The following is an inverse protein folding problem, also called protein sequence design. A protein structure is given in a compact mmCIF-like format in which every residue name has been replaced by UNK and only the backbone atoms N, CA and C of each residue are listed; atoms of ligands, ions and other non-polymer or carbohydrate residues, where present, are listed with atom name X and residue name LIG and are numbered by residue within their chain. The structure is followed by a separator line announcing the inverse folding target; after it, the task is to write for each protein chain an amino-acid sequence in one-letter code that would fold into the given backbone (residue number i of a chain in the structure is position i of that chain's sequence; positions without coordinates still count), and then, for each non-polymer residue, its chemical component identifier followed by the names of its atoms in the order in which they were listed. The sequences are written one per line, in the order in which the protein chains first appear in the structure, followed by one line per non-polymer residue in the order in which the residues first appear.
data_IF_484446164486
#
_entry.id   IF_484446164486
#
_cell.length_a   1.000
_cell.length_b   1.000
_cell.length_c   1.000
_cell.angle_alpha   90.00
_cell.angle_beta   90.00
_cell.angle_gamma   90.00
#
_symmetry.space_group_name_H-M   'P 1'
#
loop_
_entity.id
_entity.type
_entity.pdbx_description
1 polymer ?
#
# COMPACT_ATOMS: atom_id res chain seq x y z
N UNK A 1 -14.59 19.01 12.90
CA UNK A 1 -13.98 17.52 12.85
C UNK A 1 -13.27 16.96 13.82
N UNK A 2 -13.28 16.05 13.55
CA UNK A 2 -12.15 15.07 14.69
C UNK A 2 -11.09 14.73 13.78
N UNK A 3 -10.07 15.01 13.92
CA UNK A 3 -8.75 14.53 12.65
C UNK A 3 -7.48 14.31 13.90
N UNK A 4 -6.84 13.22 12.44
CA UNK A 4 -5.11 13.53 13.06
C UNK A 4 -4.42 13.58 11.64
N UNK A 5 -3.39 15.10 11.99
CA UNK A 5 -2.98 15.92 11.69
C UNK A 5 -1.37 15.67 12.01
N UNK A 6 -0.87 15.76 10.49
CA UNK A 6 1.03 16.33 11.06
C UNK A 6 0.59 17.73 10.80
N UNK A 7 1.38 18.36 12.21
CA UNK A 7 1.61 19.74 12.45
C UNK A 7 2.78 19.90 12.89
N UNK A 8 4.08 19.24 12.50
CA UNK A 8 4.84 19.38 12.27
C UNK A 8 6.26 17.95 11.75
N UNK A 9 6.99 18.45 10.80
CA UNK A 9 7.69 17.46 10.63
C UNK A 9 9.12 17.03 11.71
N UNK A 10 9.37 15.61 11.69
CA UNK A 10 10.63 15.57 12.65
C UNK A 10 11.03 14.11 12.23
N UNK A 11 12.38 13.63 11.50
CA UNK A 11 12.69 12.81 11.14
C UNK A 11 12.83 11.67 12.20
N UNK A 12 13.76 12.05 13.33
CA UNK A 12 13.84 11.19 14.17
C UNK A 12 12.81 10.50 14.56
N UNK A 13 11.59 11.35 15.49
CA UNK A 13 10.46 11.39 16.14
C UNK A 13 9.44 11.84 15.86
N UNK A 14 8.78 10.60 14.42
CA UNK A 14 7.39 11.23 13.43
C UNK A 14 6.59 11.40 14.27
N UNK A 15 6.46 10.77 15.73
CA UNK A 15 5.07 11.00 15.96
C UNK A 15 5.15 11.66 17.15
N UNK A 16 6.08 12.75 17.38
CA UNK A 16 6.07 14.03 18.11
C UNK A 16 4.95 15.08 17.31
N UNK A 17 5.23 15.27 16.19
CA UNK A 17 4.19 15.44 14.99
C UNK A 17 3.07 15.24 14.48
N UNK A 18 2.82 14.28 15.09
CA UNK A 18 1.15 13.61 15.43
C UNK A 18 0.68 14.50 16.00
N UNK A 19 -0.53 15.21 15.76
CA UNK A 19 -1.66 15.77 16.40
C UNK A 19 -3.23 15.16 16.39
N UNK A 20 -4.19 14.51 17.31
CA UNK A 20 -4.78 14.58 17.55
C UNK A 20 -5.70 15.81 17.59
N UNK A 21 -7.38 15.88 17.32
CA UNK A 21 -8.19 17.09 17.66
C UNK A 21 -9.35 17.71 16.84
N UNK A 22 -9.32 18.60 17.10
CA UNK A 22 -10.58 19.12 16.10
C UNK A 22 -10.42 20.29 15.16
N UNK A 23 -10.37 20.23 13.92
CA UNK A 23 -10.32 20.70 12.66
C UNK A 23 -11.34 21.40 11.87
N UNK A 24 -11.52 22.17 11.37
CA UNK A 24 -12.34 22.70 10.91
C UNK A 24 -13.06 21.70 9.37
N UNK A 25 -14.03 22.01 9.20
CA UNK A 25 -15.15 20.46 8.33
C UNK A 25 -14.66 21.51 6.80
N UNK A 26 -13.91 20.40 5.97
CA UNK A 26 -13.29 20.54 4.90
C UNK A 26 -14.64 21.51 3.99
N UNK A 27 -14.33 22.46 2.86
CA UNK A 27 -15.08 22.80 2.08
C UNK A 27 -14.87 21.99 0.48
N UNK A 28 -15.72 21.40 -0.26
CA UNK A 28 -15.36 20.71 -1.46
C UNK A 28 -14.86 22.05 -2.50
N UNK A 29 -13.88 22.29 -3.55
CA UNK A 29 -14.15 22.96 -4.61
C UNK A 29 -14.88 22.34 -5.96
N UNK A 30 -15.16 23.23 -7.24
CA UNK A 30 -16.09 23.03 -7.53
C UNK A 30 -14.96 21.54 -8.35
N UNK A 31 -15.70 20.70 -9.01
CA UNK A 31 -15.65 19.25 -9.14
C UNK A 31 -15.42 18.52 -8.32
N UNK A 32 -15.05 18.61 -7.19
CA UNK A 32 -14.83 18.13 -6.00
C UNK A 32 -16.21 17.40 -5.31
N UNK A 33 -15.79 16.26 -4.30
CA UNK A 33 -17.16 15.73 -3.84
C UNK A 33 -16.69 15.42 -2.11
N UNK A 34 -17.36 15.85 -0.93
CA UNK A 34 -16.94 15.33 0.22
C UNK A 34 -17.69 13.93 0.34
N UNK A 35 -16.74 13.31 1.20
CA UNK A 35 -17.08 12.01 1.46
C UNK A 35 -16.97 11.71 3.02
N UNK A 36 -18.12 11.05 3.42
CA UNK A 36 -18.75 10.70 5.06
C UNK A 36 -17.31 10.02 5.12
N UNK A 37 -16.50 9.73 5.58
CA UNK A 37 -15.45 8.86 5.76
C UNK A 37 -15.99 7.65 6.99
N UNK A 38 -16.20 5.82 6.93
CA UNK A 38 -16.13 5.14 7.86
C UNK A 38 -15.07 4.35 8.04
N UNK A 39 -14.39 4.15 7.36
CA UNK A 39 -13.02 3.90 7.81
C UNK A 39 -11.80 4.42 6.96
N UNK A 40 -10.60 4.58 7.66
CA UNK A 40 -9.65 4.45 6.88
C UNK A 40 -8.36 3.75 7.35
N UNK A 41 -7.10 3.52 6.21
CA UNK A 41 -6.25 2.50 6.73
C UNK A 41 -4.90 3.00 6.68
N UNK A 42 -4.23 2.77 7.38
CA UNK A 42 -2.93 3.73 7.99
C UNK A 42 -2.37 2.96 6.92
N UNK A 43 -0.64 3.68 6.52
CA UNK A 43 0.25 2.76 5.68
C UNK A 43 1.39 3.75 5.50
N UNK A 44 2.73 3.32 5.33
CA UNK A 44 3.75 3.88 5.43
C UNK A 44 3.93 5.21 5.16
N UNK A 45 3.59 5.41 3.75
CA UNK A 45 3.14 7.01 3.42
C UNK A 45 2.78 7.60 4.59
N UNK A 46 1.80 7.45 5.60
CA UNK A 46 1.63 8.88 6.05
C UNK A 46 2.63 8.95 7.86
N UNK A 47 3.20 7.36 7.89
CA UNK A 47 4.66 7.99 8.77
C UNK A 47 5.70 8.44 7.74
N UNK A 48 5.90 8.03 6.69
CA UNK A 48 6.97 9.48 5.51
C UNK A 48 6.36 10.58 5.76
N UNK A 49 5.32 11.14 5.60
CA UNK A 49 4.90 12.30 5.74
C UNK A 49 5.14 12.86 7.09
N UNK A 50 5.33 12.61 8.15
CA UNK A 50 5.46 13.14 9.93
C UNK A 50 7.16 12.71 9.22
N UNK A 51 7.96 12.21 8.79
CA UNK A 51 9.24 12.58 8.36
C UNK A 51 9.77 13.27 7.57
N UNK A 52 9.03 14.06 6.59
CA UNK A 52 9.02 15.17 5.79
C UNK A 52 9.35 14.42 4.32
N UNK A 53 8.76 13.02 4.17
CA UNK A 53 9.13 12.90 3.32
C UNK A 53 7.85 12.89 2.06
N UNK A 54 7.61 13.65 0.90
CA UNK A 54 6.81 13.69 -0.10
C UNK A 54 6.02 15.35 0.20
N UNK A 55 6.63 15.94 1.22
CA UNK A 55 5.78 17.02 1.81
C UNK A 55 6.33 18.43 2.47
N UNK A 56 6.55 19.57 2.26
CA UNK A 56 7.07 20.45 2.16
C UNK A 56 6.35 21.65 3.51
N UNK A 57 7.18 22.03 4.07
CA UNK A 57 6.71 22.71 6.00
C UNK A 57 5.97 23.38 5.73
N UNK A 58 6.08 24.22 4.33
CA UNK A 58 4.41 25.79 4.08
C UNK A 58 3.10 24.50 3.88
N UNK A 59 3.13 23.26 4.05
CA UNK A 59 1.43 22.58 3.95
C UNK A 59 1.06 22.23 5.39
N UNK A 60 1.94 22.48 6.29
CA UNK A 60 1.86 22.00 7.53
C UNK A 60 0.43 22.94 8.33
N UNK A 61 -0.33 22.54 8.93
CA UNK A 61 -0.58 21.57 9.45
C UNK A 61 -1.48 21.18 8.29
N UNK A 62 -1.33 19.23 8.21
CA UNK A 62 -2.13 18.76 7.10
C UNK A 62 -3.13 17.37 7.68
N UNK A 63 -3.98 17.25 6.87
CA UNK A 63 -4.65 16.07 7.62
C UNK A 63 -4.17 14.60 7.06
N UNK A 64 -3.75 13.56 8.03
CA UNK A 64 -3.22 12.77 7.55
C UNK A 64 -3.98 11.92 6.78
N UNK A 65 -3.01 10.47 5.83
CA UNK A 65 -3.98 9.58 5.41
C UNK A 65 -4.12 9.45 4.16
N UNK A 66 -4.18 8.08 3.40
CA UNK A 66 -4.65 8.28 1.93
C UNK A 66 -5.56 7.18 1.43
N UNK A 67 -5.91 6.32 2.76
CA UNK A 67 -6.63 5.22 2.40
C UNK A 67 -7.74 5.32 2.83
N UNK A 68 -9.06 5.37 2.13
CA UNK A 68 -10.49 5.65 2.72
C UNK A 68 -11.91 4.36 2.16
N UNK A 69 -12.44 4.57 3.17
CA UNK A 69 -13.90 4.02 2.38
C UNK A 69 -15.06 4.65 3.08
N UNK A 70 -16.01 5.27 2.50
CA UNK A 70 -17.54 5.90 3.42
C UNK A 70 -18.53 5.99 2.15
N UNK A 71 -19.19 7.23 2.27
CA UNK A 71 -20.28 8.04 2.02
C UNK A 71 -20.17 8.73 1.19
N UNK A 72 -20.56 8.79 0.00
CA UNK A 72 -20.77 10.23 -0.38
C UNK A 72 -21.74 11.21 -0.12
N UNK A 73 -21.58 11.95 -0.76
CA UNK A 73 -22.89 13.54 -0.86
C UNK A 73 -24.57 12.86 -1.20
N UNK A 74 -23.85 11.73 -2.22
CA UNK A 74 -25.44 11.24 -3.22
C UNK A 74 -25.83 10.16 -1.87
N UNK A 75 -25.32 9.50 -1.18
CA UNK A 75 -25.25 8.36 -0.34
C UNK A 75 -24.59 7.40 -0.95
N UNK A 76 -24.03 7.06 -2.14
CA UNK A 76 -23.09 6.51 -2.62
C UNK A 76 -22.05 5.49 -1.71
N UNK A 77 -21.98 3.98 -1.35
CA UNK A 77 -20.65 3.96 -0.56
C UNK A 77 -19.76 4.11 -1.86
N UNK A 78 -18.59 4.36 -1.17
CA UNK A 78 -17.17 4.59 -2.26
C UNK A 78 -15.84 4.25 -1.28
N UNK A 79 -14.84 3.86 -2.74
CA UNK A 79 -13.77 3.74 -2.04
C UNK A 79 -12.87 4.76 -2.57
N UNK A 80 -12.19 5.46 -1.85
CA UNK A 80 -11.66 6.48 -2.39
C UNK A 80 -10.06 6.09 -2.84
N UNK A 81 -9.90 7.11 -3.60
CA UNK A 81 -8.60 7.09 -4.47
C UNK A 81 -7.52 7.71 -4.20
N UNK A 82 -6.43 7.76 -3.59
CA UNK A 82 -5.62 8.35 -3.26
C UNK A 82 -5.04 9.09 -4.03
N UNK A 83 -4.38 9.09 -5.76
CA UNK A 83 -4.03 9.63 -6.60
C UNK A 83 -4.37 10.65 -6.82
N UNK A 84 -4.10 11.88 -6.31
CA UNK A 84 -4.80 13.17 -7.72
C UNK A 84 -3.83 13.29 -8.51
N UNK A 85 -4.34 13.33 -10.02
CA UNK A 85 -3.26 13.12 -10.98
C UNK A 85 -4.36 13.37 -12.17
N UNK A 86 -4.10 13.93 -13.48
CA UNK A 86 -4.50 13.84 -14.57
C UNK A 86 -4.11 12.78 -15.41
N UNK A 87 -5.19 11.77 -16.30
CA UNK A 87 -4.69 10.53 -16.84
C UNK A 87 -4.23 10.76 -18.34
N UNK A 88 -4.61 11.79 -18.42
CA UNK A 88 -4.62 12.45 -20.02
C UNK A 88 -2.78 13.04 -19.78
N UNK A 89 -2.09 13.87 -19.03
CA UNK A 89 -1.05 13.80 -19.02
C UNK A 89 0.03 12.22 -18.55
N UNK A 90 -0.10 11.50 -17.75
CA UNK A 90 0.04 9.87 -17.74
C UNK A 90 0.09 9.22 -18.66
N UNK A 91 -0.12 9.36 -19.81
CA UNK A 91 -0.68 8.56 -20.97
C UNK A 91 -1.71 7.33 -20.42
N UNK A 92 -2.74 7.83 -19.81
CA UNK A 92 -3.85 7.23 -19.08
C UNK A 92 -3.64 6.15 -17.89
N UNK A 93 -2.29 6.95 -17.32
CA UNK A 93 -2.34 6.72 -15.68
C UNK A 93 -2.07 7.73 -15.05
N UNK A 94 -2.60 7.77 -14.17
CA UNK A 94 -2.21 9.47 -13.36
C UNK A 94 -1.32 8.89 -12.43
N UNK A 95 -0.87 7.54 -12.17
CA UNK A 95 0.65 7.73 -11.68
C UNK A 95 1.81 7.96 -12.25
N UNK A 96 1.35 8.17 -13.37
CA UNK A 96 2.59 8.95 -14.20
C UNK A 96 2.20 10.51 -14.83
N UNK A 97 1.57 10.80 -14.59
CA UNK A 97 1.63 12.52 -14.14
C UNK A 97 2.39 12.88 -13.47
N UNK A 98 3.55 13.91 -14.31
CA UNK A 98 4.82 14.53 -13.27
C UNK A 98 4.13 15.47 -12.35
N UNK A 99 2.99 15.86 -12.29
CA UNK A 99 2.09 16.61 -11.21
C UNK A 99 1.55 15.83 -10.35
N UNK A 100 1.62 15.15 -10.37
CA UNK A 100 0.37 13.98 -9.16
C UNK A 100 1.14 14.19 -7.81
N UNK A 101 -0.08 13.98 -7.08
CA UNK A 101 0.20 13.91 -5.80
C UNK A 101 -0.82 12.80 -4.66
N UNK A 102 -0.06 12.28 -3.57
CA UNK A 102 -1.36 11.73 -3.07
C UNK A 102 -2.23 12.64 -2.09
N UNK A 103 -3.67 12.19 -1.36
CA UNK A 103 -3.59 12.79 -0.45
C UNK A 103 -2.47 12.65 0.79
N UNK A 104 -2.84 14.09 1.62
CA UNK A 104 -2.11 14.19 2.39
C UNK A 104 -0.45 14.57 2.65
N UNK A 105 -0.16 14.98 1.15
CA UNK A 105 0.94 15.81 0.62
C UNK A 105 0.67 17.36 0.23
N UNK A 106 -0.61 16.97 -0.47
CA UNK A 106 -0.98 18.95 -1.18
C UNK A 106 -2.01 19.01 -0.65
N UNK A 107 -2.98 18.12 -0.67
CA UNK A 107 -4.72 18.53 -0.04
C UNK A 107 -4.60 17.18 1.17
N UNK A 108 -5.79 17.52 1.55
CA UNK A 108 -5.51 16.92 3.11
C UNK A 108 -6.26 15.43 2.69
N UNK A 109 -5.74 14.69 4.24
CA UNK A 109 -6.26 13.57 4.22
C UNK A 109 -7.15 12.90 4.16
N UNK A 110 -7.33 11.56 4.66
CA UNK A 110 -8.26 11.03 4.93
C UNK A 110 -8.72 10.46 6.61
N UNK A 111 -7.51 10.76 7.45
CA UNK A 111 -7.82 10.72 8.73
C UNK A 111 -8.71 11.51 9.68
N UNK A 112 -9.88 11.78 9.13
CA UNK A 112 -10.77 12.39 9.93
C UNK A 112 -12.63 12.10 9.47
N UNK A 113 -13.36 12.78 10.23
CA UNK A 113 -14.37 12.07 9.68
C UNK A 113 -15.51 12.47 8.79
N UNK A 114 -14.56 13.76 7.52
CA UNK A 114 -14.88 13.67 6.13
C UNK A 114 -13.55 14.18 5.65
N UNK A 115 -13.44 14.62 3.75
CA UNK A 115 -12.93 14.47 3.19
C UNK A 115 -13.53 14.78 1.75
N UNK A 116 -12.67 16.07 1.51
CA UNK A 116 -12.81 16.06 0.05
C UNK A 116 -11.96 15.86 -0.97
N UNK A 117 -11.91 15.46 -1.77
CA UNK A 117 -11.28 14.76 -3.15
C UNK A 117 -12.16 15.03 -4.28
N UNK A 118 -11.43 15.10 -5.72
CA UNK A 118 -12.01 15.73 -6.50
C UNK A 118 -13.23 13.52 -6.89
N UNK A 119 -14.30 14.54 -7.57
CA UNK A 119 -15.53 13.48 -8.06
C UNK A 119 -14.87 12.25 -8.51
N UNK A 120 -13.93 12.16 -9.68
CA UNK A 120 -13.16 11.16 -10.00
C UNK A 120 -12.60 10.15 -9.64
N UNK A 121 -11.66 10.39 -8.28
CA UNK A 121 -11.42 9.74 -7.23
C UNK A 121 -12.25 8.39 -6.68
N UNK A 122 -13.56 8.76 -6.47
CA UNK A 122 -14.44 8.22 -6.26
C UNK A 122 -14.44 6.60 -6.93
N UNK A 123 -14.71 5.47 -6.58
CA UNK A 123 -14.93 4.52 -6.95
C UNK A 123 -15.93 3.42 -6.13
N UNK A 124 -16.93 2.97 -7.02
CA UNK A 124 -18.33 2.19 -5.97
C UNK A 124 -17.03 1.14 -4.98
N UNK A 125 -17.51 1.34 -3.95
CA UNK A 125 -17.50 0.28 -2.82
C UNK A 125 -17.70 -1.05 -3.24
N UNK A 126 -16.69 -2.41 -3.16
CA UNK A 126 -17.32 -3.85 -3.46
C UNK A 126 -18.61 -4.31 -2.11
N UNK A 127 -19.29 -4.55 -2.90
CA UNK A 127 -21.08 -4.96 -1.59
C UNK A 127 -20.70 -5.57 -0.84
N UNK A 128 -19.77 -6.87 -1.04
CA UNK A 128 -19.16 -8.56 -0.64
C UNK A 128 -18.17 -7.68 0.71
N UNK A 129 -17.53 -6.35 0.69
CA UNK A 129 -16.88 -5.59 1.42
C UNK A 129 -17.04 -5.16 2.75
N UNK A 130 -16.93 -5.15 3.72
CA UNK A 130 -16.99 -4.03 4.79
C UNK A 130 -16.30 -2.90 4.65
N UNK A 131 -16.13 -1.62 5.33
CA UNK A 131 -15.92 -0.12 4.93
C UNK A 131 -14.66 -0.19 5.10
N UNK A 132 -14.55 -1.19 6.39
CA UNK A 132 -12.82 -1.19 6.93
C UNK A 132 -11.72 -2.40 5.64
N UNK A 133 -12.77 -3.14 5.47
CA UNK A 133 -11.81 -3.94 4.36
C UNK A 133 -11.80 -3.20 3.03
N UNK A 134 -12.75 -2.51 2.41
CA UNK A 134 -12.69 -1.40 1.41
C UNK A 134 -11.90 -0.26 1.97
N UNK A 135 -11.27 0.56 2.58
CA UNK A 135 -10.49 1.27 2.76
C UNK A 135 -9.00 0.45 2.58
N UNK A 136 -8.86 -1.29 2.47
CA UNK A 136 -7.32 -1.36 2.58
C UNK A 136 -6.97 -1.73 1.09
N UNK A 137 -8.19 -1.19 0.39
CA UNK A 137 -7.75 -1.21 -1.49
C UNK A 137 -6.56 -0.42 -2.03
N UNK A 138 -6.92 0.96 -1.51
CA UNK A 138 -6.26 2.17 -2.59
C UNK A 138 -4.76 2.11 -2.61
N UNK A 139 -4.27 1.96 -1.31
CA UNK A 139 -2.41 2.02 -1.43
C UNK A 139 -1.75 0.24 -1.54
N UNK A 140 -1.85 -0.14 -0.18
CA UNK A 140 -1.29 -1.65 -0.48
C UNK A 140 -2.00 -2.73 -1.30
N UNK A 141 -3.19 -2.99 -1.11
CA UNK A 141 -3.71 -3.82 -2.62
C UNK A 141 -3.69 -3.29 -3.57
N UNK A 142 -3.87 -2.35 -3.99
CA UNK A 142 -3.66 -1.52 -5.21
C UNK A 142 -2.07 -1.71 -5.82
N UNK A 143 -0.94 -1.33 -4.75
CA UNK A 143 -0.18 -1.69 -5.18
C UNK A 143 0.57 -2.82 -5.96
N UNK A 144 -0.10 -4.27 -4.79
CA UNK A 144 0.46 -5.16 -5.07
C UNK A 144 -0.50 -5.68 -6.21
N UNK A 145 -1.88 -5.24 -6.52
CA UNK A 145 -2.67 -5.84 -7.95
C UNK A 145 -1.58 -5.17 -8.52
N UNK A 146 -1.24 -3.84 -8.95
CA UNK A 146 -0.09 -3.39 -10.31
C UNK A 146 0.87 -3.96 -10.30
N UNK A 147 1.63 -4.58 -9.44
CA UNK A 147 2.72 -5.26 -8.85
C UNK A 147 2.69 -6.62 -9.36
N UNK A 148 1.74 -7.70 -9.41
CA UNK A 148 1.41 -9.15 -9.50
C UNK A 148 0.73 -8.68 -11.12
N UNK A 149 -0.28 -8.59 -11.28
CA UNK A 149 -0.40 -8.08 -12.41
C UNK A 149 -0.22 -7.42 -13.81
N UNK A 150 0.38 -6.43 -13.81
CA UNK A 150 0.81 -5.25 -14.82
C UNK A 150 2.23 -5.25 -15.02
N UNK A 151 2.97 -5.65 -13.57
CA UNK A 151 4.48 -5.40 -13.89
C UNK A 151 5.21 -6.87 -13.72
N UNK A 152 4.42 -8.24 -12.89
CA UNK A 152 5.40 -8.89 -12.73
C UNK A 152 5.65 -9.65 -14.22
N UNK A 153 4.95 -9.35 -15.36
CA UNK A 153 4.91 -10.22 -16.34
C UNK A 153 5.28 -11.92 -16.77
N UNK A 154 4.46 -12.45 -15.61
CA UNK A 154 4.68 -13.96 -15.28
C UNK A 154 3.04 -14.23 -15.29
N UNK A 155 2.57 -15.53 -15.52
CA UNK A 155 0.84 -16.25 -16.05
C UNK A 155 1.34 -16.96 -14.50
N UNK A 156 -0.37 -16.98 -14.22
CA UNK A 156 -1.09 -17.97 -12.99
C UNK A 156 -0.53 -19.79 -13.17
N UNK A 157 0.54 -20.15 -12.44
CA UNK A 157 1.14 -21.03 -12.47
C UNK A 157 2.37 -21.08 -11.97
N UNK A 158 3.13 -19.53 -12.49
CA UNK A 158 4.69 -18.94 -11.64
C UNK A 158 4.82 -19.13 -10.13
N UNK A 159 5.89 -19.29 -9.64
CA UNK A 159 6.49 -19.19 -8.32
C UNK A 159 6.98 -17.46 -8.14
N UNK A 160 6.29 -17.31 -7.41
CA UNK A 160 6.37 -15.34 -6.97
C UNK A 160 7.33 -15.92 -5.39
N UNK A 161 8.12 -14.73 -5.48
CA UNK A 161 8.60 -14.54 -4.07
C UNK A 161 8.52 -13.22 -3.40
N UNK A 162 7.97 -13.36 -1.98
CA UNK A 162 7.23 -12.18 -1.49
C UNK A 162 8.36 -11.99 -0.30
N UNK A 163 9.35 -10.45 -0.72
CA UNK A 163 10.16 -10.68 0.33
C UNK A 163 9.41 -9.67 1.70
N UNK A 164 9.67 -10.11 2.95
CA UNK A 164 9.40 -9.69 4.15
C UNK A 164 7.80 -9.83 4.69
N UNK A 165 7.15 -10.61 4.34
CA UNK A 165 6.22 -10.79 4.70
C UNK A 165 5.51 -10.10 6.49
N UNK A 166 4.29 -9.14 6.47
CA UNK A 166 3.82 -9.13 7.66
C UNK A 166 3.32 -7.35 7.30
N UNK A 167 3.87 -6.76 6.51
CA UNK A 167 2.96 -5.39 6.17
C UNK A 167 2.10 -5.24 5.17
N UNK A 168 1.36 -4.38 4.60
CA UNK A 168 -0.20 -4.56 3.76
C UNK A 168 0.34 -5.17 2.83
N UNK A 169 1.62 -4.32 1.68
CA UNK A 169 1.51 -5.01 0.58
C UNK A 169 1.71 -6.04 0.16
N UNK A 170 2.81 -6.92 1.17
CA UNK A 170 2.85 -8.23 1.10
C UNK A 170 1.81 -9.43 1.35
N UNK A 171 1.36 -9.28 2.81
CA UNK A 171 0.35 -9.62 2.92
C UNK A 171 -1.40 -9.69 1.74
N UNK A 172 -1.21 -8.51 1.03
CA UNK A 172 -1.97 -8.74 -0.08
C UNK A 172 -1.59 -8.92 -1.41
N UNK A 173 -0.20 -9.21 -1.74
CA UNK A 173 0.39 -10.11 -2.43
C UNK A 173 0.54 -11.57 -2.14
N UNK A 174 -0.01 -11.98 -0.94
CA UNK A 174 -0.10 -13.57 -0.98
C UNK A 174 -1.59 -14.14 -1.17
N UNK A 175 -2.74 -12.64 -0.45
CA UNK A 175 -4.13 -12.90 -0.75
C UNK A 175 -4.39 -13.16 -2.67
N UNK A 176 -3.62 -11.83 -3.20
CA UNK A 176 -4.30 -12.20 -4.56
C UNK A 176 -3.58 -12.73 -5.60
N UNK A 177 -2.52 -13.37 -5.06
CA UNK A 177 -1.38 -14.38 -5.82
C UNK A 177 -1.99 -15.42 -5.41
N UNK A 178 -2.33 -16.02 -4.76
CA UNK A 178 -3.21 -17.34 -3.78
C UNK A 178 -4.49 -17.45 -5.13
N UNK A 179 -5.25 -16.27 -4.58
CA UNK A 179 -6.64 -16.34 -5.63
C UNK A 179 -6.20 -16.29 -7.18
N UNK A 180 -5.25 -15.30 -7.73
CA UNK A 180 -5.07 -15.92 -9.38
C UNK A 180 -4.47 -16.97 -9.58
N UNK A 181 -3.92 -17.91 -8.58
CA UNK A 181 -3.03 -19.54 -8.94
C UNK A 181 -1.84 -19.02 -9.34
N UNK A 182 -1.30 -18.31 -8.58
CA UNK A 182 0.46 -18.73 -8.57
C UNK A 182 0.57 -19.05 -7.67
N UNK A 183 1.79 -19.87 -7.31
CA UNK A 183 2.41 -20.82 -6.04
C UNK A 183 3.10 -18.93 -5.39
N UNK A 184 3.04 -19.10 -4.67
CA UNK A 184 3.51 -17.84 -3.37
C UNK A 184 4.16 -18.49 -2.55
N UNK A 185 5.64 -17.89 -2.51
CA UNK A 185 6.58 -18.00 -1.35
C UNK A 185 7.20 -16.67 -0.51
N UNK A 186 7.24 -16.80 0.77
CA UNK A 186 7.16 -15.71 1.13
C UNK A 186 8.00 -15.92 2.14
N UNK A 187 9.14 -14.81 2.46
CA UNK A 187 10.18 -14.55 3.75
C UNK A 187 9.66 -13.51 4.53
N UNK A 188 10.14 -14.17 5.86
CA UNK A 188 10.49 -13.28 7.24
C UNK A 188 11.57 -13.44 8.11
N UNK A 189 12.01 -12.34 8.67
CA UNK A 189 12.72 -12.58 10.17
C UNK A 189 11.84 -13.51 10.96
N UNK A 190 10.93 -13.06 11.61
CA UNK A 190 9.65 -13.53 12.74
C UNK A 190 8.73 -15.11 12.15
N UNK A 191 9.35 -16.22 13.40
CA UNK A 191 8.55 -17.32 12.61
C UNK A 191 7.22 -16.90 12.65
N UNK A 192 6.67 -16.07 13.87
CA UNK A 192 5.36 -15.79 14.26
C UNK A 192 4.64 -15.75 12.74
N UNK A 193 5.24 -15.02 12.10
CA UNK A 193 4.88 -14.04 10.83
C UNK A 193 5.03 -15.13 9.83
N UNK A 194 5.72 -15.57 9.67
CA UNK A 194 5.95 -16.91 8.85
C UNK A 194 4.48 -18.09 8.84
N UNK A 195 4.52 -18.26 9.90
CA UNK A 195 3.10 -18.89 10.01
C UNK A 195 1.88 -18.60 10.07
N UNK A 196 1.68 -17.19 10.28
CA UNK A 196 0.51 -16.14 9.62
C UNK A 196 0.49 -16.52 8.23
N UNK A 197 1.21 -16.54 7.43
CA UNK A 197 1.67 -16.44 5.90
C UNK A 197 1.42 -17.99 5.53
N UNK A 198 1.52 -18.91 5.96
CA UNK A 198 1.31 -19.87 5.52
C UNK A 198 -0.64 -20.07 5.92
N UNK A 199 -1.18 -19.46 7.05
CA UNK A 199 -2.27 -19.89 7.22
C UNK A 199 -2.85 -18.75 5.81
N UNK A 200 -2.36 -17.84 5.90
CA UNK A 200 -3.01 -16.94 4.79
C UNK A 200 -3.28 -17.31 3.48
N UNK A 201 -2.38 -18.55 2.70
CA UNK A 201 -1.64 -19.18 1.73
C UNK A 201 -1.10 -19.36 1.03
N UNK A 202 0.22 -19.02 1.80
CA UNK A 202 1.80 -19.12 1.21
C UNK A 202 1.58 -20.74 0.76
N UNK A 203 2.58 -20.80 -0.46
CA UNK A 203 2.87 -22.42 -0.15
C UNK A 203 3.51 -22.61 0.48
N UNK A 204 4.76 -21.74 0.59
CA UNK A 204 6.30 -22.04 1.10
C UNK A 204 6.55 -20.26 2.09
N UNK A 205 7.62 -21.04 3.18
CA UNK A 205 7.76 -19.93 3.85
C UNK A 205 9.12 -19.89 4.41
N UNK A 206 10.09 -19.01 4.96
CA UNK A 206 12.01 -18.78 4.74
C UNK A 206 11.66 -18.12 5.88
N UNK A 207 12.92 -18.33 6.32
CA UNK A 207 13.97 -16.88 6.78
C UNK A 207 14.51 -16.37 6.26
N UNK A 208 14.49 -14.38 6.32
CA UNK A 208 15.32 -14.09 5.54
C UNK A 208 16.42 -14.53 5.14
N UNK A 209 16.86 -14.07 3.85
CA UNK A 209 17.86 -14.85 3.45
C UNK A 209 18.54 -16.39 3.21
N UNK A 210 17.56 -16.76 3.73
CA UNK A 210 17.69 -18.58 3.27
C UNK A 210 17.65 -18.97 1.99
N UNK A 211 18.11 -20.03 1.96
CA UNK A 211 18.98 -20.75 0.59
C UNK A 211 17.32 -20.89 -0.04
N UNK A 212 16.60 -20.99 -0.98
CA UNK A 212 15.29 -21.77 -2.00
C UNK A 212 15.72 -23.14 -2.00
N UNK A 213 14.44 -23.87 -2.18
CA UNK A 213 14.55 -25.37 -2.76
C UNK A 213 15.01 -25.53 -4.01
N UNK A 214 14.54 -24.12 -4.97
CA UNK A 214 14.83 -23.71 -6.36
C UNK A 214 14.26 -22.13 -6.58
N UNK A 215 14.65 -22.18 -7.66
CA UNK A 215 14.64 -20.98 -8.20
C UNK A 215 13.29 -19.97 -8.79
N UNK A 216 12.77 -18.93 -8.43
CA UNK A 216 11.49 -17.98 -8.56
C UNK A 216 11.11 -17.51 -9.99
N UNK A 217 9.98 -17.62 -10.39
CA UNK A 217 9.94 -16.55 -11.60
C UNK A 217 10.10 -15.16 -11.52
N UNK A 218 9.40 -14.78 -10.11
CA UNK A 218 9.40 -13.11 -9.81
C UNK A 218 9.96 -12.87 -8.75
N UNK A 219 10.22 -11.72 -8.05
CA UNK A 219 10.35 -11.73 -6.91
C UNK A 219 9.73 -10.05 -6.71
N UNK A 220 8.74 -10.08 -5.70
CA UNK A 220 7.99 -9.04 -4.98
C UNK A 220 8.63 -8.26 -4.13
N UNK A 221 9.54 -6.79 -4.27
CA UNK A 221 10.19 -6.73 -3.62
C UNK A 221 9.38 -5.10 -2.35
N UNK A 222 9.51 -4.77 -1.23
CA UNK A 222 9.26 -3.74 -0.62
C UNK A 222 9.95 -3.51 0.36
N UNK A 223 11.05 -4.37 0.40
CA UNK A 223 12.14 -4.13 1.94
C UNK A 223 13.40 -3.75 1.27
N UNK A 224 14.14 -3.70 0.46
CA UNK A 224 15.04 -2.81 0.11
C UNK A 224 16.83 -3.57 -0.20
N UNK A 225 17.66 -3.10 0.75
CA UNK A 225 18.92 -2.70 1.11
C UNK A 225 18.97 -4.45 1.91
N UNK A 226 18.53 -4.40 2.52
CA UNK A 226 18.52 -5.72 3.26
C UNK A 226 18.02 -7.23 2.75
N UNK A 227 17.33 -7.28 1.85
CA UNK A 227 16.79 -8.36 1.21
C UNK A 227 17.48 -8.48 -0.48
N UNK A 228 17.61 -7.73 -0.83
CA UNK A 228 18.15 -7.55 -2.27
C UNK A 228 19.01 -8.25 -2.71
N UNK A 229 20.20 -8.55 -1.93
CA UNK A 229 21.28 -9.67 -2.67
C UNK A 229 20.82 -11.02 -2.48
N UNK A 230 19.46 -11.42 -1.78
CA UNK A 230 18.44 -12.68 -1.85
C UNK A 230 17.63 -12.54 -2.89
N UNK A 231 17.41 -11.54 -3.24
CA UNK A 231 16.07 -10.89 -4.09
C UNK A 231 16.55 -11.42 -5.56
N UNK A 232 18.06 -11.03 -5.53
CA UNK A 232 18.85 -10.98 -6.87
C UNK A 232 19.44 -12.67 -7.13
N UNK A 233 19.77 -13.19 -6.13
CA UNK A 233 20.25 -14.54 -6.29
C UNK A 233 19.23 -15.67 -6.27
N UNK A 234 17.72 -15.52 -6.05
CA UNK A 234 16.47 -16.18 -5.80
C UNK A 234 15.86 -16.15 -7.12
N UNK A 235 16.03 -15.43 -8.05
CA UNK A 235 15.59 -15.63 -9.59
C UNK A 235 16.11 -16.18 -10.73
N UNK A 236 15.22 -17.17 -11.10
CA UNK A 236 15.76 -17.94 -12.62
C UNK A 236 16.18 -16.26 -13.71
N UNK A 237 17.63 -17.37 -14.70
CA UNK A 237 17.50 -16.58 -15.88
C UNK A 237 16.35 -15.82 -16.66
N UNK A 238 16.32 -14.99 -17.07
CA UNK A 238 15.35 -14.13 -17.08
C UNK A 238 14.01 -13.59 -16.19
N UNK A 239 14.63 -13.70 -14.96
CA UNK A 239 13.34 -13.32 -14.11
C UNK A 239 13.52 -12.14 -13.62
N UNK A 240 12.70 -11.72 -12.87
CA UNK A 240 12.26 -10.08 -13.04
C UNK A 240 11.93 -9.96 -11.41
N UNK A 241 12.83 -8.83 -11.01
CA UNK A 241 12.03 -8.06 -9.45
C UNK A 241 11.49 -6.57 -9.93
N UNK A 242 10.06 -6.88 -8.95
CA UNK A 242 9.36 -6.20 -8.80
C UNK A 242 9.43 -5.16 -7.60
N UNK A 243 10.01 -4.08 -7.92
CA UNK A 243 9.98 -3.27 -6.77
C UNK A 243 9.30 -2.21 -6.26
N UNK A 244 8.58 -2.02 -5.04
CA UNK A 244 7.40 -1.18 -4.96
C UNK A 244 7.81 -0.14 -3.49
N UNK A 245 8.97 -0.38 -2.90
CA UNK A 245 9.34 -0.05 -1.55
C UNK A 245 10.71 -0.40 -1.29
N UNK A 246 11.37 0.85 -0.47
CA UNK A 246 12.90 0.62 0.27
C UNK A 246 12.79 0.71 1.92
N UNK A 247 11.90 -0.07 2.17
CA UNK A 247 11.80 0.10 3.56
C UNK A 247 13.09 -0.02 5.23
N UNK A 248 14.04 -0.63 3.87
CA UNK A 248 15.25 -1.07 4.99
C UNK A 248 16.52 -0.11 4.11
N UNK A 249 16.54 0.51 3.17
CA UNK A 249 16.95 1.46 2.97
C UNK A 249 16.73 1.24 1.38
N UNK A 250 17.40 2.21 0.35
CA UNK A 250 16.86 2.65 -1.08
C UNK A 250 18.43 2.16 -1.81
N UNK A 251 19.83 2.11 -1.59
CA UNK A 251 20.83 2.19 -1.99
C UNK A 251 21.59 1.01 -1.63
N UNK A 252 21.19 0.19 -2.39
CA UNK A 252 21.86 -1.37 -2.22
C UNK A 252 23.17 -1.78 -3.72
N UNK A 253 23.77 -2.53 -3.48
CA UNK A 253 24.70 -3.25 -4.86
C UNK A 253 24.13 -3.45 -5.98
N UNK A 254 24.04 -2.42 -7.49
CA UNK A 254 23.50 -3.67 -8.20
C UNK A 254 23.62 -4.52 -8.76
N UNK A 255 24.89 -5.81 -8.21
CA UNK A 255 25.12 -6.85 -8.74
C UNK A 255 25.20 -6.73 -9.89
N UNK A 256 25.44 -5.76 -11.02
CA UNK A 256 25.37 -6.04 -12.48
C UNK A 256 25.71 -6.90 -12.90
N UNK A 257 27.01 -7.43 -12.64
CA UNK A 257 27.74 -8.52 -13.22
C UNK A 257 26.48 -9.88 -13.19
N UNK A 258 25.43 -10.04 -12.41
CA UNK A 258 24.85 -10.82 -12.21
C UNK A 258 23.76 -10.41 -13.09
N UNK A 259 22.93 -9.73 -12.74
CA UNK A 259 21.93 -8.81 -13.34
C UNK A 259 22.19 -9.40 -14.73
N UNK A 260 23.28 -8.53 -15.84
CA UNK A 260 23.58 -8.78 -17.63
C UNK A 260 23.89 -10.59 -17.51
N UNK A 261 24.50 -11.12 -16.93
CA UNK A 261 24.46 -12.59 -16.97
C UNK A 261 23.10 -13.79 -17.14
N UNK A 262 22.85 -13.28 -16.03
CA UNK A 262 21.26 -14.13 -15.92
C UNK A 262 20.14 -13.30 -16.84
N UNK A 263 20.39 -12.11 -17.57
CA UNK A 263 19.20 -11.13 -18.25
C UNK A 263 18.19 -11.18 -17.18
N UNK A 264 18.57 -10.69 -15.89
CA UNK A 264 17.20 -10.54 -14.86
C UNK A 264 16.46 -8.77 -15.60
N UNK A 265 15.10 -8.77 -15.22
CA UNK A 265 14.69 -7.48 -15.49
C UNK A 265 14.61 -7.13 -14.71
N UNK A 266 14.78 -5.60 -13.86
CA UNK A 266 14.55 -4.51 -12.88
C UNK A 266 13.44 -3.46 -13.04
N UNK A 267 12.22 -3.95 -12.20
CA UNK A 267 11.02 -2.56 -12.64
C UNK A 267 10.34 -2.22 -11.40
N UNK A 268 10.42 -1.04 -11.28
CA UNK A 268 9.81 -0.23 -10.42
C UNK A 268 8.24 -0.30 -10.71
N UNK A 269 7.11 -0.18 -9.74
CA UNK A 269 5.84 -0.09 -9.53
C UNK A 269 5.44 1.11 -8.29
N UNK A 270 4.41 1.84 -8.70
CA UNK A 270 4.42 2.81 -7.35
C UNK A 270 2.22 2.84 -7.69
N UNK A 271 1.52 2.80 -6.48
CA UNK A 271 0.29 2.47 -6.24
C UNK A 271 0.00 1.72 -7.45
N UNK A 272 -1.57 2.24 -8.35
CA UNK A 272 -2.30 2.13 -9.16
C UNK A 272 -2.87 3.11 -9.59
N UNK A 273 -3.23 3.17 -10.96
CA UNK A 273 -4.64 4.28 -11.37
C UNK A 273 -5.59 3.66 -10.98
N UNK A 274 -6.85 4.73 -10.93
CA UNK A 274 -8.26 4.58 -10.70
C UNK A 274 -9.19 3.61 -11.13
N UNK A 275 -8.69 3.29 -12.88
CA UNK A 275 -9.51 2.43 -13.30
C UNK A 275 -8.73 0.82 -12.69
N UNK A 276 -7.54 0.54 -12.00
CA UNK A 276 -6.81 -0.32 -11.69
C UNK A 276 -7.57 -0.65 -10.25
N UNK A 277 -7.68 0.54 -9.46
CA UNK A 277 -8.44 -0.13 -8.57
C UNK A 277 -9.87 -0.51 -8.76
N UNK A 278 -10.70 -0.05 -9.29
CA UNK A 278 -12.01 -0.27 -10.08
C UNK A 278 -11.72 -2.07 -10.11
N UNK A 279 -10.78 -2.59 -11.43
CA UNK A 279 -10.66 -3.61 -11.38
C UNK A 279 -9.90 -4.97 -10.35
N UNK A 280 -9.18 -4.12 -9.63
CA UNK A 280 -8.95 -4.88 -7.86
C UNK A 280 -10.49 -5.09 -7.33
N UNK A 281 -11.37 -3.84 -7.47
CA UNK A 281 -12.37 -3.99 -6.43
C UNK A 281 -13.71 -5.29 -7.41
N UNK A 282 -13.48 -5.23 -8.39
CA UNK A 282 -14.16 -6.61 -9.13
C UNK A 282 -13.38 -7.66 -8.99
N UNK A 283 -12.03 -7.85 -8.99
CA UNK A 283 -11.10 -9.13 -8.59
C UNK A 283 -11.62 -9.96 -6.95
N UNK A 284 -11.86 -8.61 -6.27
CA UNK A 284 -12.00 -8.98 -5.05
C UNK A 284 -14.08 -9.55 -4.62
N UNK A 285 -14.70 -8.92 -5.61
CA UNK A 285 -15.80 -9.38 -5.50
C UNK A 285 -16.07 -10.93 -6.30
N UNK A 286 -15.18 -11.09 -7.59
CA UNK A 286 -15.19 -12.25 -7.81
C UNK A 286 -14.66 -13.28 -7.40
N UNK A 287 -13.33 -13.56 -6.68
CA UNK A 287 -12.46 -14.61 -6.26
C UNK A 287 -13.02 -15.04 -4.64
N UNK A 288 -13.31 -14.09 -3.97
CA UNK A 288 -13.73 -13.56 -2.87
C UNK A 288 -12.22 -13.19 -1.87
N UNK A 289 -11.64 -12.54 -2.57
CA UNK A 289 -10.49 -12.04 -1.74
C UNK A 289 -10.68 -11.04 -0.82
N UNK A 290 -9.84 -11.17 0.40
CA UNK A 290 -10.47 -10.21 1.51
C UNK A 290 -8.72 -9.42 1.91
N UNK A 291 -8.89 -8.26 2.07
CA UNK A 291 -7.55 -7.83 3.06
C UNK A 291 -7.80 -8.09 4.27
N UNK A 292 -6.59 -8.11 4.35
CA UNK A 292 -5.80 -8.42 6.31
C UNK A 292 -5.83 -7.71 6.93
N UNK A 293 -6.63 -7.69 7.81
CA UNK A 293 -6.59 -6.31 8.61
C UNK A 293 -6.05 -7.18 10.19
N UNK A 294 -5.16 -6.43 10.71
CA UNK A 294 -4.40 -6.77 12.06
C UNK A 294 -4.84 -6.37 13.35
N UNK A 295 -5.88 -5.09 13.29
CA UNK A 295 -6.65 -4.76 14.05
C UNK A 295 -7.63 -3.27 14.07
N UNK A 296 -8.42 -2.71 13.90
CA UNK A 296 -9.69 -1.49 13.81
C UNK A 296 -9.24 -1.00 14.99
N UNK A 297 -9.13 0.41 15.29
CA UNK A 297 -8.92 1.51 16.29
C UNK A 297 -9.66 2.39 16.08
N UNK A 298 -10.47 3.13 17.25
CA UNK A 298 -11.02 4.66 16.76
C UNK A 298 -9.72 5.59 16.56
N UNK A 299 -10.50 6.30 15.67
CA UNK A 299 -9.19 7.73 15.39
C UNK A 299 -8.78 8.32 16.43
N UNK A 300 -9.58 8.38 17.19
CA UNK A 300 -8.29 8.89 18.42
C UNK A 300 -7.72 8.10 19.44
N UNK A 301 -7.43 6.99 18.96
CA UNK A 301 -6.01 6.03 19.25
C UNK A 301 -5.47 6.21 17.85
N UNK A 302 -4.84 6.70 16.87
CA UNK A 302 -4.51 6.71 15.99
C UNK A 302 -3.13 6.60 16.16
N UNK A 303 -2.74 7.09 16.92
CA UNK A 303 -1.21 7.37 18.04
C UNK A 303 -0.37 5.49 18.28
N UNK A 304 -1.49 4.88 18.70
CA UNK A 304 -1.09 3.12 19.03
C UNK A 304 -1.02 2.49 17.63
N UNK A 305 -1.76 3.06 16.44
CA UNK A 305 -2.00 2.58 15.41
C UNK A 305 -0.12 2.82 14.67
N UNK A 306 0.05 4.10 15.00
CA UNK A 306 1.42 4.89 14.29
C UNK A 306 2.77 3.88 14.82
N UNK A 307 2.45 3.79 16.55
CA UNK A 307 3.45 3.20 17.50
C UNK A 307 3.74 2.05 16.41
N UNK A 308 2.35 1.17 16.15
CA UNK A 308 2.43 -0.31 15.69
C UNK A 308 3.42 -0.58 14.55
N UNK A 309 2.48 0.33 13.76
CA UNK A 309 3.41 0.66 12.19
C UNK A 309 5.18 0.67 12.59
N UNK A 310 5.17 1.73 13.12
CA UNK A 310 6.87 2.16 12.96
C UNK A 310 7.63 1.02 13.73
N UNK A 311 7.53 0.45 14.85
CA UNK A 311 7.78 -0.92 15.74
C UNK A 311 7.53 -2.33 14.54
N UNK A 312 6.75 -2.45 13.51
CA UNK A 312 6.61 -3.38 12.83
C UNK A 312 5.49 -4.30 13.70
N UNK A 313 4.72 -3.93 14.66
CA UNK A 313 4.02 -5.19 15.20
C UNK A 313 3.02 -4.86 14.91
N UNK A 314 2.49 -5.66 13.78
CA UNK A 314 1.50 -5.49 12.40
C UNK A 314 1.76 -6.68 11.75
N UNK A 315 0.39 -7.52 11.65
CA UNK A 315 0.83 -8.27 10.43
C UNK A 315 -0.65 -8.36 9.64
N UNK A 316 -0.82 -7.48 8.20
CA UNK A 316 -1.93 -6.92 7.66
C UNK A 316 -1.95 -5.02 8.11
N UNK A 317 -3.02 -4.81 7.73
CA UNK A 317 -3.37 -3.55 7.80
C UNK A 317 -3.83 -3.17 9.05
N UNK A 318 -3.44 -1.70 9.49
CA UNK A 318 -4.16 -1.15 10.93
C UNK A 318 -5.40 -0.45 10.45
N UNK A 319 -6.28 0.13 10.84
CA UNK A 319 -8.05 0.80 10.49
C UNK A 319 -8.50 1.57 11.76
N UNK A 320 -8.51 2.43 11.00
CA UNK A 320 -8.89 3.60 11.76
C UNK A 320 -10.62 3.75 11.43
N UNK A 321 -11.68 3.83 12.14
CA UNK A 321 -12.90 4.30 12.29
C UNK A 321 -12.90 5.90 13.11
N UNK A 322 -13.38 6.86 12.21
CA UNK A 322 -13.64 8.05 12.92
C UNK A 322 -14.44 7.95 14.09
#
# INVERSE_FOLDING_TARGET
MFAATAARIDADDPLSGLELGERPEPAAPDGWATVTVKAAALNHHDVWTLRGVGISTDRLPIVLGCDAAGIDADGNEVVVHAVIGDPDAGGGDETLDPRRSLLSERHDGVFAERVCVPRRNLVPKPSALSFEEAACLPTAYLTAYKMLFEKSGVQPGATLLVQGVGGGVATALIVLGRAAGYRVWATSRSEAKRERALKLGADQVFPNGARLPERVDVVLETVGQATWAHSIRSLKPGGRIVISGATSGDAPPAELTRVFFTQLTVTGSTMGSRDQLGRLARFCEQTGARPVIDRVLPLAQARDGFEAMITGDLFGKIVFNP
#
